data_IF_177250724904
#
_entry.id   IF_177250724904
#
_cell.length_a   1.000
_cell.length_b   1.000
_cell.length_c   1.000
_cell.angle_alpha   90.00
_cell.angle_beta   90.00
_cell.angle_gamma   90.00
#
_symmetry.space_group_name_H-M   'P 1'
#
loop_
_entity.id
_entity.type
_entity.pdbx_description
1 polymer ?
#
# COMPACT_ATOMS: atom_id res chain seq x y z
N UNK A 1 -19.37 4.94 -18.25
CA UNK A 1 -19.52 5.87 -16.95
C UNK A 1 -21.07 6.53 -17.24
N UNK A 2 -21.03 7.55 -17.78
CA UNK A 2 -21.78 8.27 -18.64
C UNK A 2 -23.76 7.94 -18.23
N UNK A 3 -23.85 6.88 -18.78
CA UNK A 3 -24.67 6.15 -18.75
C UNK A 3 -25.52 5.71 -17.68
N UNK A 4 -24.97 5.40 -16.55
CA UNK A 4 -24.68 4.64 -15.07
C UNK A 4 -25.02 5.92 -14.55
N UNK A 5 -24.97 7.27 -14.71
CA UNK A 5 -24.41 8.23 -14.33
C UNK A 5 -26.66 9.38 -14.86
N UNK A 6 -26.48 9.07 -15.90
CA UNK A 6 -27.41 9.08 -15.87
C UNK A 6 -28.54 8.65 -15.81
N UNK A 7 -28.83 7.10 -15.64
CA UNK A 7 -29.76 6.31 -15.04
C UNK A 7 -29.73 6.45 -13.66
N UNK A 8 -28.95 6.32 -12.70
CA UNK A 8 -28.76 6.91 -11.17
C UNK A 8 -29.37 8.20 -11.20
N UNK A 9 -29.64 9.08 -12.37
CA UNK A 9 -29.71 10.52 -11.71
C UNK A 9 -31.47 10.32 -12.05
N UNK A 10 -31.78 10.27 -13.18
CA UNK A 10 -33.26 8.94 -13.79
C UNK A 10 -33.97 8.87 -12.40
N UNK A 11 -33.31 7.59 -11.42
CA UNK A 11 -33.61 6.55 -10.61
C UNK A 11 -34.25 7.61 -9.60
N UNK A 12 -33.11 8.58 -9.24
CA UNK A 12 -33.44 9.32 -8.17
C UNK A 12 -34.41 10.31 -7.94
N UNK A 13 -34.36 10.93 -9.35
CA UNK A 13 -35.22 11.49 -9.46
C UNK A 13 -37.15 10.93 -9.64
N UNK A 14 -37.09 9.75 -10.31
CA UNK A 14 -38.73 8.97 -10.32
C UNK A 14 -38.69 9.00 -8.96
N UNK A 15 -37.60 8.62 -8.03
CA UNK A 15 -38.29 7.96 -6.33
C UNK A 15 -38.90 9.08 -5.65
N UNK A 16 -38.11 10.49 -5.93
CA UNK A 16 -39.06 11.95 -5.40
C UNK A 16 -40.38 12.29 -6.06
N UNK A 17 -40.24 11.72 -7.41
CA UNK A 17 -41.91 12.13 -7.63
C UNK A 17 -42.77 11.30 -7.63
N UNK A 18 -42.23 9.93 -7.24
CA UNK A 18 -43.51 9.42 -6.17
C UNK A 18 -43.84 9.54 -5.13
N UNK A 19 -42.53 9.56 -4.24
CA UNK A 19 -43.02 9.85 -2.71
C UNK A 19 -41.91 10.35 -1.97
N UNK A 20 -41.76 11.72 -1.91
CA UNK A 20 -40.61 12.15 -1.25
C UNK A 20 -40.20 12.23 0.22
N UNK A 21 -41.44 11.61 1.41
CA UNK A 21 -41.06 11.65 1.93
C UNK A 21 -40.30 9.76 2.16
N UNK A 22 -40.90 8.80 1.30
CA UNK A 22 -40.72 7.81 1.54
C UNK A 22 -39.15 7.57 1.11
N UNK A 23 -39.08 8.64 -0.22
CA UNK A 23 -37.71 8.41 -0.82
C UNK A 23 -35.79 8.68 0.35
N UNK A 24 -36.76 10.02 1.49
CA UNK A 24 -35.97 10.66 2.05
C UNK A 24 -35.92 9.64 3.16
N UNK A 25 -36.90 9.06 3.46
CA UNK A 25 -36.31 7.48 4.66
C UNK A 25 -35.35 6.25 4.47
N UNK A 26 -35.74 6.15 2.60
CA UNK A 26 -34.95 5.10 2.64
C UNK A 26 -33.16 5.83 1.73
N UNK A 27 -33.13 6.74 1.65
CA UNK A 27 -31.80 7.83 1.95
C UNK A 27 -31.47 7.67 3.23
N UNK A 28 -32.01 8.04 4.26
CA UNK A 28 -31.82 7.94 5.71
C UNK A 28 -31.48 6.59 5.99
N UNK A 29 -32.03 5.59 5.50
CA UNK A 29 -32.00 4.30 6.27
C UNK A 29 -30.58 4.03 5.35
N UNK A 30 -30.42 3.89 3.95
CA UNK A 30 -29.15 3.36 3.48
C UNK A 30 -27.72 4.48 3.90
N UNK A 31 -27.56 5.40 4.22
CA UNK A 31 -27.04 6.44 4.84
C UNK A 31 -26.39 5.83 6.38
N UNK A 32 -27.52 5.33 7.04
CA UNK A 32 -26.73 5.06 7.90
C UNK A 32 -26.51 3.78 8.46
N UNK A 33 -26.89 2.78 7.33
CA UNK A 33 -26.62 1.46 7.50
C UNK A 33 -24.75 1.41 6.17
N UNK A 34 -24.50 2.57 5.68
CA UNK A 34 -23.25 3.02 5.15
C UNK A 34 -22.10 3.38 6.43
N UNK A 35 -22.89 4.29 7.37
CA UNK A 35 -21.87 5.13 8.01
C UNK A 35 -21.58 3.99 9.37
N UNK A 36 -22.48 3.19 9.76
CA UNK A 36 -22.48 1.90 10.58
C UNK A 36 -21.49 0.65 9.79
N UNK A 37 -21.84 0.74 9.08
CA UNK A 37 -20.78 -0.14 8.37
C UNK A 37 -18.52 0.54 7.91
N UNK A 38 -18.62 1.71 7.98
CA UNK A 38 -17.53 2.24 7.79
C UNK A 38 -16.58 2.69 8.78
N UNK A 39 -17.80 3.00 10.14
CA UNK A 39 -17.19 3.12 11.48
C UNK A 39 -17.12 2.27 12.01
N UNK A 40 -18.03 1.23 12.05
CA UNK A 40 -17.20 -0.34 13.33
C UNK A 40 -16.35 -0.80 12.63
N UNK A 41 -16.16 -0.81 11.00
CA UNK A 41 -14.96 -1.77 10.50
C UNK A 41 -14.71 -3.01 11.49
N UNK A 42 -16.17 -3.56 11.58
CA UNK A 42 -16.08 -5.26 11.82
C UNK A 42 -14.97 -6.37 11.22
N UNK A 43 -14.28 -6.72 11.71
CA UNK A 43 -13.23 -7.95 11.19
C UNK A 43 -14.04 -9.02 10.34
N UNK A 44 -13.95 -8.91 9.29
CA UNK A 44 -14.61 -9.87 8.35
C UNK A 44 -13.47 -10.27 7.89
N UNK A 45 -13.80 -12.04 7.21
CA UNK A 45 -13.49 -12.92 6.64
C UNK A 45 -13.44 -12.60 5.21
N UNK A 46 -14.76 -11.47 4.89
CA UNK A 46 -14.20 -11.45 3.07
C UNK A 46 -14.18 -10.37 2.60
N UNK A 47 -13.15 -10.34 1.66
CA UNK A 47 -12.16 -9.80 1.04
C UNK A 47 -13.22 -8.08 0.62
N UNK A 48 -12.33 -7.11 0.76
CA UNK A 48 -13.02 -5.82 0.54
C UNK A 48 -12.73 -5.86 -1.15
N UNK A 49 -13.88 -4.87 -1.88
CA UNK A 49 -13.27 -4.66 -3.00
C UNK A 49 -12.78 -3.15 -3.38
N UNK A 50 -12.84 -2.52 -2.29
CA UNK A 50 -12.21 -1.46 -2.25
C UNK A 50 -10.39 -1.88 -2.07
N UNK A 51 -9.78 -2.57 -1.45
CA UNK A 51 -8.94 -3.46 -1.33
C UNK A 51 -8.47 -3.77 -2.63
N UNK A 52 -9.03 -4.52 -3.36
CA UNK A 52 -9.01 -5.33 -4.86
C UNK A 52 -8.97 -3.87 -5.83
N UNK A 53 -9.58 -2.53 -5.44
CA UNK A 53 -9.67 -2.02 -5.96
C UNK A 53 -8.03 -1.04 -6.16
N UNK A 54 -7.71 -0.53 -4.59
CA UNK A 54 -6.62 -0.16 -4.52
C UNK A 54 -5.30 -1.41 -4.88
N UNK A 55 -5.39 -2.50 -5.35
CA UNK A 55 -4.34 -3.34 -5.72
C UNK A 55 -4.17 -2.84 -7.11
N UNK A 56 -5.48 -3.14 -7.30
CA UNK A 56 -5.45 -3.36 -9.33
C UNK A 56 -5.29 -1.78 -9.78
N UNK A 57 -5.21 -0.45 -8.94
CA UNK A 57 -4.77 1.13 -9.14
C UNK A 57 -3.39 0.73 -9.30
N UNK A 58 -2.34 0.29 -8.33
CA UNK A 58 -1.72 0.46 -7.85
C UNK A 58 -0.57 -0.61 -9.33
N UNK A 59 -1.56 -1.67 -9.51
CA UNK A 59 -0.11 -2.15 -10.37
C UNK A 59 -0.98 -1.41 -11.81
N UNK A 60 -1.75 -0.70 -12.00
CA UNK A 60 -1.82 0.03 -13.40
C UNK A 60 -1.11 1.26 -13.38
N UNK A 61 -0.59 1.48 -12.38
CA UNK A 61 0.16 2.75 -12.19
C UNK A 61 1.83 2.60 -12.17
N UNK A 62 1.82 1.61 -12.09
CA UNK A 62 3.31 0.98 -11.98
C UNK A 62 3.33 0.47 -13.34
N UNK A 63 2.52 -0.27 -14.13
CA UNK A 63 2.72 -0.79 -15.31
C UNK A 63 2.75 0.49 -16.50
N UNK A 64 1.84 1.90 -15.85
CA UNK A 64 1.95 3.25 -17.07
C UNK A 64 3.98 3.89 -16.75
N UNK A 65 4.01 3.62 -15.21
CA UNK A 65 5.38 4.09 -15.00
C UNK A 65 6.53 3.33 -16.35
N UNK A 66 6.13 2.21 -16.85
CA UNK A 66 7.52 1.47 -17.67
C UNK A 66 6.93 2.27 -19.02
N UNK A 67 5.91 2.72 -19.53
CA UNK A 67 5.64 3.43 -20.58
C UNK A 67 6.22 4.82 -19.97
N UNK A 68 6.83 5.68 -19.47
CA UNK A 68 7.07 7.01 -18.82
C UNK A 68 9.07 6.83 -19.41
N UNK A 69 9.24 8.12 -20.19
CA UNK A 69 10.46 8.22 -20.98
C UNK A 69 10.91 8.34 -19.70
N UNK A 70 12.49 7.78 -19.78
CA UNK A 70 13.32 8.65 -18.38
C UNK A 70 14.22 9.84 -18.79
N UNK A 71 13.58 11.17 -18.01
CA UNK A 71 14.14 12.24 -18.57
C UNK A 71 15.44 12.53 -17.23
N UNK A 72 16.80 12.65 -17.55
CA UNK A 72 16.96 13.42 -16.39
C UNK A 72 16.79 14.67 -15.47
N UNK A 73 16.03 15.71 -15.76
CA UNK A 73 15.12 16.23 -15.11
C UNK A 73 14.20 15.77 -14.01
N UNK A 74 13.90 14.62 -14.44
CA UNK A 74 12.73 13.87 -13.49
C UNK A 74 13.28 12.51 -12.68
N UNK A 75 14.81 12.63 -12.99
CA UNK A 75 15.50 11.60 -12.04
C UNK A 75 15.20 11.12 -10.86
N UNK A 76 14.62 10.68 -10.04
CA UNK A 76 14.24 10.07 -8.61
C UNK A 76 15.21 9.06 -8.28
N UNK A 77 15.79 9.28 -7.00
CA UNK A 77 16.92 8.59 -6.50
C UNK A 77 16.27 7.03 -5.95
N UNK A 78 16.11 6.44 -6.41
CA UNK A 78 14.96 4.84 -5.54
C UNK A 78 16.91 4.03 -4.62
N UNK A 79 16.60 3.81 -3.45
CA UNK A 79 17.51 3.66 -2.52
C UNK A 79 17.23 2.39 -1.77
N UNK A 80 17.98 1.03 -2.05
CA UNK A 80 18.15 -0.03 -0.98
C UNK A 80 19.08 -0.09 -0.25
N UNK A 81 18.89 0.07 0.69
CA UNK A 81 19.23 0.53 2.27
C UNK A 81 19.60 -0.90 2.93
N UNK A 82 20.66 -1.73 3.01
CA UNK A 82 21.11 -2.90 3.40
C UNK A 82 21.41 -2.85 5.02
N UNK A 83 20.24 -2.14 5.43
CA UNK A 83 20.38 -2.05 6.96
C UNK A 83 19.70 -3.11 8.25
N UNK A 84 19.50 -3.95 7.40
CA UNK A 84 18.77 -5.36 8.16
C UNK A 84 17.39 -4.85 8.44
N UNK A 85 17.30 -5.30 9.66
CA UNK A 85 16.13 -4.51 10.91
C UNK A 85 16.31 -2.95 10.78
N UNK A 86 15.27 -2.23 10.54
CA UNK A 86 15.36 -0.91 10.91
C UNK A 86 15.84 -0.37 11.76
N UNK A 87 15.08 -1.29 13.32
CA UNK A 87 15.17 -0.49 14.32
C UNK A 87 16.73 -1.09 14.80
N UNK A 88 17.66 -1.68 14.42
CA UNK A 88 19.01 -1.56 15.14
C UNK A 88 20.01 -0.91 13.93
N UNK A 89 19.99 -0.23 13.37
CA UNK A 89 20.36 0.81 12.18
C UNK A 89 19.49 1.89 11.44
N UNK A 90 19.00 1.98 13.01
CA UNK A 90 18.15 3.44 12.43
C UNK A 90 18.41 4.52 11.42
N UNK A 91 20.06 4.83 11.79
CA UNK A 91 20.31 5.89 11.59
C UNK A 91 20.82 6.27 10.27
N UNK A 92 21.02 4.54 9.39
CA UNK A 92 21.36 4.76 8.07
C UNK A 92 19.78 4.10 7.19
N UNK A 93 18.98 3.82 7.98
CA UNK A 93 17.49 4.22 7.59
C UNK A 93 17.07 5.81 7.67
N UNK A 94 17.55 6.62 8.38
CA UNK A 94 17.26 7.82 8.47
C UNK A 94 17.68 8.88 7.76
N UNK A 95 19.28 8.45 7.57
CA UNK A 95 19.79 8.55 6.06
C UNK A 95 19.48 8.50 4.60
N UNK A 96 18.91 7.37 4.78
CA UNK A 96 18.07 7.00 2.99
C UNK A 96 17.15 8.26 3.27
N UNK A 97 16.03 8.06 3.80
CA UNK A 97 14.96 8.50 4.09
C UNK A 97 14.98 10.40 4.16
N UNK A 98 16.02 10.50 4.41
CA UNK A 98 16.28 11.95 4.34
C UNK A 98 16.69 12.14 2.45
N UNK A 99 17.22 11.45 1.75
CA UNK A 99 17.96 11.62 0.33
C UNK A 99 16.71 11.41 -0.20
N UNK A 100 15.39 10.15 0.10
CA UNK A 100 14.32 10.29 -0.73
C UNK A 100 13.21 11.24 -0.42
N UNK A 101 13.06 11.59 0.69
CA UNK A 101 12.08 12.94 0.95
C UNK A 101 10.66 12.61 0.51
N UNK A 102 10.47 11.13 0.86
CA UNK A 102 9.17 10.33 0.54
C UNK A 102 8.51 10.68 -1.05
N UNK A 103 9.37 11.02 -1.77
CA UNK A 103 9.45 11.23 -3.33
C UNK A 103 9.44 10.05 -3.94
N UNK A 104 10.73 9.24 -3.53
CA UNK A 104 11.34 8.13 -4.41
C UNK A 104 11.39 6.83 -3.52
N UNK A 105 11.44 5.85 -3.57
CA UNK A 105 11.32 4.93 -3.99
C UNK A 105 12.85 4.52 -2.46
N UNK A 106 12.37 3.73 -1.06
CA UNK A 106 13.38 3.45 0.22
C UNK A 106 12.75 2.31 0.50
N UNK A 107 13.89 1.11 0.08
CA UNK A 107 13.81 -0.57 0.20
C UNK A 107 14.95 -0.67 1.50
N UNK A 108 14.65 -0.86 2.54
CA UNK A 108 15.27 -1.61 3.63
C UNK A 108 15.49 -3.16 3.32
N UNK A 109 16.47 -3.53 2.85
CA UNK A 109 17.29 -4.83 2.51
C UNK A 109 17.89 -5.56 3.99
N UNK A 110 17.35 -6.95 4.58
CA UNK A 110 17.50 -7.63 5.12
C UNK A 110 17.97 -9.15 4.70
N UNK A 111 19.54 -9.34 4.86
CA UNK A 111 20.04 -11.18 4.78
C UNK A 111 19.88 -11.88 5.95
N UNK A 112 19.25 -12.28 5.97
CA UNK A 112 19.34 -13.43 7.03
C UNK A 112 19.90 -14.65 7.08
N UNK A 113 20.98 -14.91 7.79
CA UNK A 113 22.09 -16.08 7.61
C UNK A 113 21.47 -16.98 7.93
N UNK A 114 20.23 -17.35 8.31
CA UNK A 114 19.85 -18.79 8.19
C UNK A 114 18.26 -19.03 7.67
N UNK A 115 17.93 -20.45 7.94
CA UNK A 115 16.85 -20.94 6.90
C UNK A 115 15.20 -20.27 7.77
N UNK A 116 14.79 -19.57 7.69
CA UNK A 116 13.81 -18.54 8.47
C UNK A 116 12.53 -19.49 7.52
N UNK A 117 11.73 -19.54 9.26
CA UNK A 117 10.25 -20.47 8.81
C UNK A 117 9.68 -19.71 8.60
N UNK A 118 8.18 -19.77 7.57
CA UNK A 118 7.51 -18.34 6.97
C UNK A 118 6.59 -17.71 8.38
N UNK A 119 6.65 -18.91 9.41
CA UNK A 119 5.76 -17.22 10.40
C UNK A 119 7.03 -16.28 11.18
N UNK A 120 7.90 -17.06 10.68
CA UNK A 120 9.14 -15.97 11.27
C UNK A 120 9.72 -14.47 10.46
N UNK A 121 9.13 -14.63 8.68
CA UNK A 121 9.17 -13.90 8.14
C UNK A 121 7.96 -12.87 7.83
N UNK A 122 6.90 -13.63 8.35
CA UNK A 122 5.87 -12.60 8.23
C UNK A 122 5.72 -11.92 9.61
N UNK A 123 6.16 -12.28 11.25
CA UNK A 123 6.58 -11.69 11.68
C UNK A 123 7.53 -10.14 11.88
N UNK A 124 8.51 -10.76 11.48
CA UNK A 124 9.50 -9.42 11.02
C UNK A 124 9.05 -8.34 9.91
N UNK A 125 8.64 -8.94 9.10
CA UNK A 125 7.89 -8.06 8.20
C UNK A 125 6.89 -6.83 9.20
N UNK A 126 5.92 -7.79 9.70
CA UNK A 126 4.85 -6.68 10.56
C UNK A 126 5.62 -5.88 11.52
N UNK A 127 6.38 -6.30 11.85
CA UNK A 127 6.98 -5.06 13.19
C UNK A 127 7.91 -4.81 12.27
N UNK A 128 8.58 -4.70 11.28
CA UNK A 128 9.08 -3.66 10.60
C UNK A 128 7.80 -2.89 9.72
N UNK A 129 7.24 -2.81 9.75
CA UNK A 129 5.75 -2.39 9.48
C UNK A 129 5.51 -1.51 10.34
N UNK A 130 5.15 -1.94 11.24
CA UNK A 130 4.72 -1.15 12.57
C UNK A 130 6.13 -0.23 13.34
N UNK A 131 7.28 -0.77 13.10
CA UNK A 131 8.38 0.71 13.30
C UNK A 131 8.61 1.85 12.27
N UNK A 132 7.82 1.39 10.91
CA UNK A 132 8.00 2.27 9.95
C UNK A 132 6.87 3.23 9.98
N UNK A 133 5.89 2.89 10.73
CA UNK A 133 4.11 3.20 10.95
C UNK A 133 4.58 4.39 12.07
N UNK A 134 5.05 4.11 13.27
CA UNK A 134 5.40 4.83 14.30
C UNK A 134 6.35 5.74 14.08
N UNK A 135 7.42 5.70 13.00
CA UNK A 135 8.35 6.61 12.90
C UNK A 135 7.98 7.56 11.52
N UNK A 136 6.77 7.26 10.66
CA UNK A 136 6.30 7.96 9.29
C UNK A 136 7.31 8.12 8.76
N UNK A 137 8.00 6.84 8.23
CA UNK A 137 9.05 6.74 7.43
C UNK A 137 8.38 5.68 6.22
N UNK A 138 7.96 6.35 4.90
CA UNK A 138 7.47 5.52 3.68
C UNK A 138 8.84 4.74 3.33
N UNK A 139 8.58 3.17 3.70
CA UNK A 139 9.59 2.47 3.14
C UNK A 139 8.86 1.53 3.07
N UNK A 140 9.84 0.46 2.36
CA UNK A 140 9.07 -1.34 1.81
C UNK A 140 10.45 -2.40 2.73
N UNK A 141 10.18 -2.86 3.25
CA UNK A 141 10.98 -3.94 3.40
C UNK A 141 11.53 -5.56 2.75
N UNK A 142 12.44 -5.57 2.43
CA UNK A 142 12.72 -6.62 1.05
C UNK A 142 13.64 -7.56 2.67
N UNK A 143 13.53 -9.00 2.37
CA UNK A 143 14.32 -10.06 3.00
C UNK A 143 14.47 -11.21 2.30
N UNK A 144 15.42 -11.62 2.01
CA UNK A 144 16.25 -13.04 1.35
C UNK A 144 17.17 -13.58 2.60
N UNK A 145 17.27 -14.97 2.57
CA UNK A 145 17.05 -16.05 3.28
C UNK A 145 18.68 -16.23 2.48
N UNK A 146 19.70 -16.63 3.06
CA UNK A 146 21.19 -16.95 2.68
C UNK A 146 22.12 -17.22 3.65
N UNK A 147 22.80 -18.46 2.93
CA UNK A 147 23.82 -18.70 4.11
C UNK A 147 25.16 -17.25 4.34
N UNK A 148 25.11 -16.92 3.03
CA UNK A 148 26.02 -15.87 3.00
C UNK A 148 25.80 -14.45 2.97
N UNK A 149 26.44 -13.01 3.92
CA UNK A 149 26.33 -12.07 3.32
C UNK A 149 25.86 -11.67 2.00
N UNK A 150 26.99 -12.26 1.40
CA UNK A 150 27.45 -11.08 0.25
C UNK A 150 26.80 -12.21 -1.07
N UNK A 151 25.76 -13.01 -0.74
CA UNK A 151 25.16 -13.80 -2.32
C UNK A 151 23.91 -13.30 -1.92
N UNK A 152 23.51 -13.01 -0.44
CA UNK A 152 22.07 -12.44 0.12
C UNK A 152 22.08 -11.14 -0.61
N UNK A 153 23.18 -10.10 -0.74
CA UNK A 153 23.18 -8.91 -0.91
C UNK A 153 23.13 -9.11 -2.49
N UNK A 154 24.00 -9.50 -3.33
CA UNK A 154 23.25 -9.48 -4.92
C UNK A 154 22.60 -10.03 -4.53
N UNK A 155 21.65 -11.02 -4.15
CA UNK A 155 20.35 -11.28 -5.01
C UNK A 155 19.34 -10.42 -4.51
N UNK A 156 19.07 -9.31 -3.49
CA UNK A 156 18.87 -8.10 -3.19
C UNK A 156 18.70 -7.40 -4.17
N UNK A 157 20.18 -6.72 -4.20
CA UNK A 157 21.16 -6.04 -5.25
C UNK A 157 19.77 -5.81 -6.93
N UNK A 158 19.83 -7.49 -7.85
CA UNK A 158 19.32 -7.56 -8.59
C UNK A 158 17.92 -7.98 -8.34
N UNK A 159 17.08 -8.40 -7.37
CA UNK A 159 15.54 -8.70 -7.56
C UNK A 159 14.73 -7.26 -6.89
N UNK A 160 15.63 -6.35 -5.83
CA UNK A 160 14.71 -5.22 -6.03
C UNK A 160 14.70 -4.56 -6.75
N UNK A 161 12.89 -4.21 -6.46
CA UNK A 161 12.30 -3.20 -7.59
C UNK A 161 10.73 -3.42 -7.75
#
# INVERSE_FOLDING_TARGET
MWLSLLGTILCVSVMFLISWATALLTFACVIALYLIVHYRKPDVNWGSSTQAQTYKNALMSVQQLNNVEEHVKNYRPQILVLSGLPSIRSILVDFGYLITKNVSLLVCGHVIQSVSNQKHRLYMQQKTKEWFDDHKMKAFYAHVDDECFETGCKALMQASG
#
